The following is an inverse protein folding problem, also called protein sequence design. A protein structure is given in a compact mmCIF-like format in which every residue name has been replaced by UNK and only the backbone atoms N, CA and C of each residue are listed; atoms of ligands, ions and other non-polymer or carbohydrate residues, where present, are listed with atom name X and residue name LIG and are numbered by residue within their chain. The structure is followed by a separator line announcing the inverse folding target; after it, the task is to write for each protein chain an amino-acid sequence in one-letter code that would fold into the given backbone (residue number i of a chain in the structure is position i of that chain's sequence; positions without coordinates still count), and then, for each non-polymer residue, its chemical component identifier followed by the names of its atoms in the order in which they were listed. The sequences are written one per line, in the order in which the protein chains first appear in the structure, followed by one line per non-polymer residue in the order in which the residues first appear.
data_IF_010618947760
#
_entry.id   IF_010618947760
#
_cell.length_a   1.000
_cell.length_b   1.000
_cell.length_c   1.000
_cell.angle_alpha   90.00
_cell.angle_beta   90.00
_cell.angle_gamma   90.00
#
_symmetry.space_group_name_H-M   'P 1'
#
loop_
_entity.id
_entity.type
_entity.pdbx_description
1 polymer ?
#
# COMPACT_ATOMS: atom_id res chain seq x y z
N UNK A 1 8.94 4.02 -3.86
CA UNK A 1 7.73 4.13 -3.96
C UNK A 1 6.91 3.19 -4.83
N UNK A 2 5.83 2.74 -5.18
CA UNK A 2 5.10 2.06 -6.11
C UNK A 2 3.93 2.85 -7.03
N UNK A 3 4.31 2.15 -8.15
CA UNK A 3 3.50 2.65 -9.04
C UNK A 3 2.10 1.43 -9.55
N UNK A 4 1.02 1.84 -9.02
CA UNK A 4 0.06 0.40 -9.56
C UNK A 4 -0.32 0.90 -10.99
N UNK A 5 -0.08 1.57 -11.87
CA UNK A 5 -0.69 1.20 -13.21
C UNK A 5 0.01 0.74 -14.07
N UNK A 6 1.55 0.96 -13.66
CA UNK A 6 2.58 -0.05 -14.26
C UNK A 6 3.35 -1.23 -13.82
N UNK A 7 2.20 -1.30 -12.34
CA UNK A 7 2.93 -2.97 -11.52
C UNK A 7 4.53 -2.66 -10.78
N UNK A 8 5.08 -1.62 -10.92
CA UNK A 8 6.86 -1.32 -10.41
C UNK A 8 6.71 -0.30 -9.49
N UNK A 9 8.03 -0.98 -8.76
CA UNK A 9 8.42 0.28 -7.81
C UNK A 9 9.42 0.93 -8.54
N UNK A 10 9.66 2.69 -8.12
CA UNK A 10 10.95 3.81 -8.05
C UNK A 10 11.52 3.42 -6.96
N UNK A 11 13.05 3.25 -7.00
CA UNK A 11 14.25 3.26 -6.03
C UNK A 11 15.34 4.57 -6.42
N UNK A 12 15.94 5.35 -5.46
CA UNK A 12 16.67 5.91 -5.71
C UNK A 12 17.82 5.34 -5.24
N UNK A 13 19.25 5.23 -6.18
CA UNK A 13 20.51 4.87 -5.72
C UNK A 13 21.57 5.75 -6.13
N UNK A 14 22.47 6.06 -4.95
CA UNK A 14 23.79 6.90 -5.42
C UNK A 14 24.43 6.41 -7.14
N UNK A 15 24.93 6.76 -7.69
CA UNK A 15 25.38 6.42 -8.80
C UNK A 15 27.17 6.15 -8.03
N UNK A 16 27.51 5.13 -9.36
CA UNK A 16 29.00 4.77 -9.43
C UNK A 16 30.05 5.79 -8.77
N UNK A 17 29.77 6.91 -9.63
CA UNK A 17 30.94 8.06 -9.24
C UNK A 17 30.58 8.43 -8.11
N UNK A 18 29.39 8.34 -6.93
CA UNK A 18 28.60 9.30 -6.15
C UNK A 18 28.48 10.94 -6.35
N UNK A 19 28.48 11.46 -7.70
CA UNK A 19 28.13 12.32 -8.06
C UNK A 19 26.38 12.94 -7.61
N UNK A 20 25.71 12.33 -8.21
CA UNK A 20 24.27 12.25 -7.89
C UNK A 20 23.59 10.91 -7.36
N UNK A 21 22.17 11.23 -6.98
CA UNK A 21 21.61 9.59 -7.21
C UNK A 21 20.86 9.61 -8.78
N UNK A 22 20.75 8.33 -8.51
CA UNK A 22 20.11 7.41 -9.88
C UNK A 22 18.55 6.82 -9.86
N UNK A 23 17.49 7.03 -10.77
CA UNK A 23 16.40 6.74 -10.53
C UNK A 23 16.13 5.23 -11.05
N UNK A 24 15.72 4.23 -10.33
CA UNK A 24 15.69 3.00 -10.40
C UNK A 24 14.32 2.93 -10.81
N UNK A 25 13.93 1.57 -11.86
CA UNK A 25 12.51 1.01 -12.05
C UNK A 25 12.64 -0.65 -10.98
N UNK A 26 12.14 -0.62 -10.10
CA UNK A 26 12.33 -2.22 -9.68
C UNK A 26 10.82 -3.35 -10.15
N UNK A 27 10.78 -4.51 -11.24
CA UNK A 27 9.80 -5.14 -10.99
C UNK A 27 9.38 -6.00 -9.69
N UNK A 28 8.07 -6.47 -10.11
CA UNK A 28 7.59 -7.50 -8.67
C UNK A 28 8.31 -8.39 -8.90
N UNK A 29 9.13 -9.35 -9.54
CA UNK A 29 9.97 -10.39 -9.88
C UNK A 29 11.56 -9.41 -9.45
N UNK A 30 11.92 -8.84 -8.78
CA UNK A 30 12.92 -8.02 -8.32
C UNK A 30 13.69 -7.95 -9.22
N UNK A 31 13.55 -7.88 -10.57
CA UNK A 31 14.47 -7.44 -11.34
C UNK A 31 14.44 -5.76 -11.52
N UNK A 32 15.84 -5.13 -11.49
CA UNK A 32 15.69 -3.90 -11.30
C UNK A 32 16.67 -3.24 -13.00
N UNK A 33 16.00 -1.80 -13.15
CA UNK A 33 16.50 -1.41 -14.41
C UNK A 33 16.82 -0.07 -14.15
N UNK A 34 18.21 1.01 -14.55
CA UNK A 34 18.03 2.38 -14.17
C UNK A 34 17.10 2.89 -15.66
N UNK A 35 16.80 3.88 -14.75
CA UNK A 35 16.52 4.85 -15.45
C UNK A 35 16.53 6.24 -15.92
N UNK A 36 17.83 6.96 -14.93
CA UNK A 36 18.77 7.91 -15.22
C UNK A 36 18.76 8.69 -14.36
N UNK A 37 19.86 10.21 -14.27
CA UNK A 37 20.35 10.53 -13.19
C UNK A 37 18.79 11.76 -12.69
N UNK A 38 18.95 11.74 -11.35
CA UNK A 38 17.92 12.23 -10.91
C UNK A 38 18.36 14.30 -11.52
N UNK A 39 20.17 14.46 -11.29
CA UNK A 39 20.30 15.80 -11.41
C UNK A 39 20.38 16.13 -9.79
N UNK A 40 19.68 15.50 -8.71
CA UNK A 40 20.04 15.94 -7.38
C UNK A 40 20.57 14.29 -6.39
N UNK A 41 20.91 15.08 -5.27
CA UNK A 41 21.07 14.07 -4.42
C UNK A 41 20.63 14.15 -3.20
N UNK A 42 21.29 13.07 -2.31
CA UNK A 42 20.68 12.49 -1.13
C UNK A 42 19.04 12.70 -0.86
N UNK A 43 18.36 11.89 -1.66
CA UNK A 43 16.94 11.62 -2.11
C UNK A 43 16.73 9.88 -1.12
N UNK A 44 16.02 10.55 -0.20
CA UNK A 44 16.07 9.81 1.24
C UNK A 44 14.21 9.16 1.06
N UNK A 45 13.62 9.82 0.38
CA UNK A 45 11.89 9.95 0.27
C UNK A 45 11.65 9.85 -1.33
N UNK A 46 10.90 8.94 -1.70
CA UNK A 46 10.32 8.87 -2.53
C UNK A 46 8.36 8.46 -2.65
N UNK A 47 7.86 9.48 -3.18
CA UNK A 47 6.12 9.45 -3.00
C UNK A 47 5.68 9.06 -4.72
N UNK A 48 5.07 8.53 -5.11
CA UNK A 48 3.91 8.34 -6.39
C UNK A 48 2.91 8.78 -6.34
N UNK A 49 2.24 9.89 -6.82
CA UNK A 49 0.50 9.90 -7.25
C UNK A 49 0.47 10.58 -7.95
N UNK A 50 -0.85 10.08 -8.64
CA UNK A 50 -1.47 10.48 -9.76
C UNK A 50 -0.05 11.15 -10.99
N UNK A 51 0.47 9.98 -11.07
CA UNK A 51 1.06 9.66 -12.55
C UNK A 51 2.64 10.77 -12.35
N UNK A 52 2.71 11.56 -10.92
CA UNK A 52 3.64 12.16 -10.27
C UNK A 52 4.51 11.79 -9.28
N UNK A 53 5.96 11.33 -10.05
CA UNK A 53 7.05 10.94 -9.01
C UNK A 53 7.31 11.99 -8.06
N UNK A 54 7.77 12.27 -7.00
CA UNK A 54 7.72 13.43 -6.04
C UNK A 54 9.16 12.45 -5.12
N UNK A 55 10.31 13.54 -5.15
CA UNK A 55 11.27 13.40 -4.34
C UNK A 55 11.22 13.93 -3.49
N UNK A 56 11.93 13.27 -2.09
CA UNK A 56 12.68 14.76 -0.93
C UNK A 56 14.39 14.72 -0.61
N UNK A 57 14.69 15.86 -0.96
CA UNK A 57 16.11 15.85 -0.80
C UNK A 57 16.35 16.14 0.92
N UNK A 58 17.96 15.91 1.26
CA UNK A 58 18.65 15.94 2.20
C UNK A 58 18.50 17.68 2.49
N UNK A 59 18.39 18.09 2.23
CA UNK A 59 18.52 19.96 1.84
C UNK A 59 16.92 20.20 2.48
N UNK A 60 16.10 19.49 2.32
CA UNK A 60 14.64 19.99 2.29
C UNK A 60 13.89 20.32 1.64
N UNK A 61 14.81 19.67 0.39
CA UNK A 61 13.76 20.27 -0.70
C UNK A 61 12.59 18.93 -1.26
N UNK A 62 11.00 19.58 -2.04
CA UNK A 62 10.37 18.65 -2.57
C UNK A 62 11.08 19.06 -4.04
N UNK A 63 11.31 17.86 -4.58
CA UNK A 63 11.64 17.90 -6.66
C UNK A 63 10.16 16.95 -6.80
N UNK A 64 10.07 17.19 -8.45
CA UNK A 64 9.23 16.05 -9.04
C UNK A 64 10.51 15.71 -9.89
N UNK A 65 10.49 14.56 -10.39
CA UNK A 65 10.95 13.36 -11.13
C UNK A 65 10.29 12.48 -12.12
N UNK A 66 10.95 13.06 -13.30
CA UNK A 66 10.56 12.61 -14.38
C UNK A 66 10.67 11.10 -14.74
N UNK A 67 9.78 10.07 -14.22
CA UNK A 67 9.59 8.28 -14.41
C UNK A 67 9.96 8.12 -15.44
N UNK A 68 9.95 8.56 -16.82
CA UNK A 68 10.56 7.98 -18.16
C UNK A 68 12.00 8.29 -18.30
N UNK A 69 12.91 9.30 -17.65
CA UNK A 69 14.23 10.39 -18.05
C UNK A 69 14.80 9.73 -16.65
N UNK A 70 14.29 9.93 -15.30
CA UNK A 70 14.82 9.99 -14.17
C UNK A 70 15.24 11.69 -14.16
N UNK A 71 15.25 12.60 -14.81
CA UNK A 71 15.23 13.73 -14.82
C UNK A 71 14.44 14.36 -13.57
N UNK A 72 15.37 15.00 -12.24
CA UNK A 72 14.43 15.52 -11.55
C UNK A 72 14.29 17.54 -11.64
N UNK A 73 13.09 17.84 -11.30
CA UNK A 73 13.04 19.49 -11.04
C UNK A 73 12.63 19.94 -9.71
N UNK A 74 13.22 21.20 -9.52
CA UNK A 74 12.90 21.65 -8.01
C UNK A 74 11.45 22.10 -8.40
N UNK A 75 11.03 21.45 -6.87
CA UNK A 75 9.16 22.23 -6.74
C UNK A 75 9.22 23.14 -5.59
N UNK A 76 9.79 22.92 -4.45
CA UNK A 76 9.07 23.50 -3.46
C UNK A 76 10.05 23.34 -2.42
N UNK A 77 10.59 24.19 -1.25
CA UNK A 77 11.18 23.82 -0.35
C UNK A 77 10.28 23.18 1.08
N UNK A 78 10.71 22.37 1.71
CA UNK A 78 9.94 21.90 2.67
C UNK A 78 10.13 22.46 4.23
N UNK A 79 9.12 23.35 4.79
CA UNK A 79 9.47 24.22 6.05
C UNK A 79 9.41 22.70 7.58
N UNK A 80 10.26 22.93 8.00
CA UNK A 80 10.40 22.14 9.46
C UNK A 80 10.33 22.84 10.50
N UNK A 81 10.00 22.61 11.84
CA UNK A 81 9.83 23.21 12.79
C UNK A 81 11.44 21.71 13.50
N UNK A 82 12.47 22.23 13.40
CA UNK A 82 13.40 21.12 14.23
C UNK A 82 14.04 20.22 13.48
N UNK A 83 13.52 19.76 12.74
CA UNK A 83 13.93 18.38 12.23
C UNK A 83 14.56 19.09 10.33
N UNK A 84 15.35 18.48 9.61
CA UNK A 84 15.74 19.10 8.39
C UNK A 84 15.85 17.81 7.22
N UNK A 85 15.24 17.03 7.64
CA UNK A 85 15.52 15.72 6.19
C UNK A 85 14.34 14.64 6.46
N UNK A 86 13.75 14.27 5.23
CA UNK A 86 12.75 13.11 5.04
C UNK A 86 13.23 11.96 4.23
N UNK A 87 13.21 11.17 5.27
CA UNK A 87 14.23 9.84 5.11
C UNK A 87 12.75 8.66 4.45
N UNK A 88 12.23 8.80 4.40
CA UNK A 88 10.85 8.11 3.41
C UNK A 88 9.60 9.09 3.69
N UNK A 89 9.14 8.46 2.74
CA UNK A 89 7.61 9.14 1.95
C UNK A 89 7.15 7.35 1.58
N UNK A 90 5.09 8.17 1.61
CA UNK A 90 4.37 6.54 0.92
C UNK A 90 3.00 7.32 1.02
N UNK A 91 2.52 7.00 -0.31
CA UNK A 91 1.46 7.50 -1.16
C UNK A 91 0.43 6.60 -0.48
N UNK A 92 -0.68 6.68 0.27
CA UNK A 92 -1.85 5.90 -0.28
C UNK A 92 -2.41 6.35 -1.76
N UNK A 93 -2.64 4.67 -2.52
CA UNK A 93 -3.25 4.77 -3.75
C UNK A 93 -4.75 5.04 -3.37
N UNK A 94 -5.16 5.77 -3.71
CA UNK A 94 -6.62 6.16 -3.92
C UNK A 94 -7.42 5.58 -4.86
N UNK A 95 -8.23 4.07 -4.18
CA UNK A 95 -8.87 3.27 -4.96
C UNK A 95 -10.16 4.83 -5.70
N UNK A 96 -10.43 5.10 -6.84
CA UNK A 96 -11.11 5.48 -7.73
C UNK A 96 -12.58 5.06 -7.13
N UNK A 97 -13.50 4.71 -6.30
CA UNK A 97 -14.84 4.64 -6.40
C UNK A 97 -16.22 5.14 -6.99
N UNK A 98 -15.45 5.54 -8.31
CA UNK A 98 -16.74 6.19 -9.29
C UNK A 98 -17.70 5.09 -9.28
N UNK A 99 -17.90 4.34 -9.21
CA UNK A 99 -18.96 3.10 -8.92
C UNK A 99 -19.79 3.01 -8.02
N UNK A 100 -20.70 2.91 -7.59
CA UNK A 100 -22.04 2.76 -6.31
C UNK A 100 -21.76 1.54 -6.01
N UNK A 101 -20.73 0.48 -5.96
CA UNK A 101 -19.92 -1.04 -5.12
C UNK A 101 -20.05 -0.79 -4.07
N UNK A 102 -21.25 -1.06 -3.54
CA UNK A 102 -21.60 -1.58 -2.30
C UNK A 102 -20.45 -2.43 -1.51
N UNK A 103 -19.57 -1.58 -0.93
CA UNK A 103 -18.61 -2.08 0.27
C UNK A 103 -18.96 -2.60 0.93
N UNK A 104 -18.95 -4.68 0.69
CA UNK A 104 -19.58 -5.14 1.69
C UNK A 104 -17.86 -5.49 2.80
N UNK A 105 -18.43 -4.86 3.70
CA UNK A 105 -17.17 -4.97 5.07
C UNK A 105 -18.18 -6.53 5.91
N UNK A 106 -17.20 -7.61 5.38
CA UNK A 106 -17.89 -9.10 6.13
C UNK A 106 -16.75 -8.62 7.64
N UNK A 107 -17.59 -8.73 8.62
CA UNK A 107 -16.67 -8.15 10.16
C UNK A 107 -17.96 -9.22 10.96
N UNK A 108 -18.71 -10.77 10.18
CA UNK A 108 -19.16 -11.20 11.70
C UNK A 108 -18.45 -12.66 11.51
N UNK A 109 -17.47 -12.19 12.46
CA UNK A 109 -16.79 -13.70 13.65
C UNK A 109 -17.63 -13.96 14.02
N UNK A 110 -17.97 -15.77 13.81
CA UNK A 110 -19.53 -16.18 14.50
C UNK A 110 -18.72 -16.21 16.13
N UNK A 111 -19.71 -15.50 16.82
CA UNK A 111 -18.99 -16.16 18.37
C UNK A 111 -18.94 -17.16 18.68
N UNK A 112 -18.45 -17.53 19.70
CA UNK A 112 -18.09 -19.42 19.51
C UNK A 112 -18.65 -20.14 20.45
N UNK A 113 -20.39 -20.07 20.49
CA UNK A 113 -21.25 -21.13 21.12
C UNK A 113 -21.93 -21.92 19.97
N UNK A 114 -22.08 -21.35 18.57
CA UNK A 114 -23.07 -22.26 17.85
C UNK A 114 -22.73 -23.47 17.87
N UNK A 115 -21.65 -24.18 18.55
CA UNK A 115 -21.32 -25.51 18.51
C UNK A 115 -21.66 -26.32 19.42
N UNK A 116 -22.00 -25.50 20.46
CA UNK A 116 -23.46 -26.48 21.55
C UNK A 116 -24.65 -26.95 21.09
N UNK A 117 -25.00 -25.77 20.46
CA UNK A 117 -26.84 -26.50 19.99
C UNK A 117 -27.21 -27.88 19.50
N UNK A 118 -25.64 -28.57 18.83
CA UNK A 118 -25.56 -29.67 18.53
C UNK A 118 -25.68 -31.00 19.48
N UNK A 119 -25.99 -30.76 20.68
CA UNK A 119 -25.56 -31.89 21.71
C UNK A 119 -27.09 -31.97 22.70
N UNK A 120 -27.89 -31.05 22.39
CA UNK A 120 -28.91 -30.79 23.31
C UNK A 120 -30.49 -31.43 22.51
N UNK A 121 -30.37 -31.74 21.16
CA UNK A 121 -31.56 -32.61 20.70
C UNK A 121 -31.77 -34.06 20.82
N UNK A 122 -30.93 -34.58 21.71
CA UNK A 122 -31.66 -35.92 21.83
C UNK A 122 -32.25 -36.09 23.38
N UNK A 123 -33.46 -35.85 23.78
CA UNK A 123 -34.54 -37.04 24.64
C UNK A 123 -35.68 -36.15 24.59
N UNK A 124 -36.36 -35.91 24.20
CA UNK A 124 -38.02 -35.55 24.76
C UNK A 124 -38.70 -36.12 23.53
N UNK A 125 -39.08 -37.33 23.56
CA UNK A 125 -40.65 -37.95 22.93
C UNK A 125 -41.74 -38.19 23.56
N UNK A 126 -42.77 -37.54 22.86
CA UNK A 126 -43.87 -37.36 23.79
C UNK A 126 -44.15 -38.51 23.96
N UNK A 127 -45.66 -38.87 25.38
CA UNK A 127 -46.61 -39.65 25.65
C UNK A 127 -47.56 -39.79 24.57
N UNK A 128 -48.51 -40.83 25.06
CA UNK A 128 -49.86 -41.09 25.69
C UNK A 128 -50.30 -42.39 25.16
N UNK A 129 -51.47 -43.29 26.30
CA UNK A 129 -52.07 -44.22 26.09
C UNK A 129 -52.88 -44.80 24.96
N UNK A 130 -52.06 -45.88 24.66
CA UNK A 130 -54.08 -46.18 23.80
C UNK A 130 -53.62 -47.71 24.22
N UNK A 131 -54.81 -48.16 24.80
CA UNK A 131 -55.14 -49.40 25.47
C UNK A 131 -55.92 -49.97 24.12
N UNK A 132 -55.75 -51.05 23.02
CA UNK A 132 -56.75 -51.81 23.17
C UNK A 132 -56.20 -53.60 22.71
N UNK A 133 -56.40 -54.65 23.16
CA UNK A 133 -56.51 -56.05 22.32
C UNK A 133 -57.50 -56.71 22.87
N UNK A 134 -58.50 -57.34 22.18
CA UNK A 134 -59.71 -58.07 22.20
C UNK A 134 -60.00 -58.60 23.45
#
# INVERSE_FOLDING_TARGET
SFDSVNNQFFATSLSVDGSSDILFSIANDGTASEIGSIGFSDIFGLFFENGTLFGYTADGQQITIDPTTGAGTFSQNVAFAGINRIYGAAGFSSINVFEPMSFVLSTTVPEPMSVLSLLAVGAFGAGVLSKHKP
#
